data_IF_990517131394
#
_entry.id   IF_990517131394
#
_cell.length_a   1.000
_cell.length_b   1.000
_cell.length_c   1.000
_cell.angle_alpha   90.00
_cell.angle_beta   90.00
_cell.angle_gamma   90.00
#
_symmetry.space_group_name_H-M   'P 1'
#
loop_
_entity.id
_entity.type
_entity.pdbx_description
1 polymer ?
#
# COMPACT_ATOMS: atom_id res chain seq x y z
N UNK A 1 -3.08 -15.46 -15.74
CA UNK A 1 -2.97 -13.97 -14.46
C UNK A 1 -3.73 -14.52 -13.52
N UNK A 2 -2.56 -15.15 -12.80
CA UNK A 2 -3.41 -16.14 -11.52
C UNK A 2 -3.65 -14.77 -10.22
N UNK A 3 -5.17 -14.46 -10.16
CA UNK A 3 -5.41 -13.22 -9.11
C UNK A 3 -4.63 -13.85 -7.57
N UNK A 4 -3.92 -13.15 -7.29
CA UNK A 4 -3.53 -13.39 -6.15
C UNK A 4 -4.73 -13.38 -4.92
N UNK A 5 -4.62 -14.14 -4.32
CA UNK A 5 -5.42 -14.50 -2.51
C UNK A 5 -5.69 -12.94 -1.80
N UNK A 6 -6.81 -12.66 -1.68
CA UNK A 6 -6.66 -11.79 -0.66
C UNK A 6 -7.21 -12.07 0.79
N UNK A 7 -6.70 -10.99 1.74
CA UNK A 7 -7.31 -11.61 3.16
C UNK A 7 -7.98 -12.44 4.09
N UNK A 8 -9.02 -11.39 3.14
CA UNK A 8 -10.28 -11.51 3.64
C UNK A 8 -10.85 -13.65 3.16
N UNK A 9 -10.56 -13.71 1.70
CA UNK A 9 -10.13 -15.39 1.32
C UNK A 9 -9.77 -16.83 2.28
N UNK A 10 -8.31 -15.73 2.93
CA UNK A 10 -7.88 -16.05 3.66
C UNK A 10 -7.98 -17.09 4.79
N UNK A 11 -8.94 -15.65 5.47
CA UNK A 11 -9.70 -15.30 6.57
C UNK A 11 -10.78 -16.68 6.51
N UNK A 12 -11.39 -16.70 5.52
CA UNK A 12 -12.61 -17.69 5.07
C UNK A 12 -12.17 -19.00 5.41
N UNK A 13 -10.53 -19.44 4.32
CA UNK A 13 -10.54 -20.78 3.96
C UNK A 13 -10.15 -20.77 5.32
N UNK A 14 -9.26 -20.63 6.07
CA UNK A 14 -8.62 -20.74 7.52
C UNK A 14 -9.62 -21.11 8.54
N UNK A 15 -10.68 -20.62 8.88
CA UNK A 15 -11.94 -20.63 9.32
C UNK A 15 -12.53 -21.39 9.26
N UNK A 16 -12.82 -21.82 8.09
CA UNK A 16 -13.36 -23.05 7.50
C UNK A 16 -12.96 -24.24 8.15
N UNK A 17 -11.75 -24.04 7.39
CA UNK A 17 -10.75 -25.75 7.59
C UNK A 17 -10.51 -25.60 9.42
N UNK A 18 -10.43 -24.95 10.09
CA UNK A 18 -10.56 -25.04 11.42
C UNK A 18 -11.77 -25.85 12.40
N UNK A 19 -12.93 -24.82 11.91
CA UNK A 19 -14.41 -24.93 11.92
C UNK A 19 -14.62 -26.46 11.51
N UNK A 20 -14.20 -27.27 10.39
CA UNK A 20 -14.57 -28.91 10.01
C UNK A 20 -13.27 -29.70 10.91
N UNK A 21 -12.16 -29.17 10.79
CA UNK A 21 -11.63 -29.79 12.29
C UNK A 21 -12.44 -30.19 13.37
N UNK A 22 -12.69 -28.77 13.71
CA UNK A 22 -13.47 -28.96 15.40
C UNK A 22 -14.22 -29.91 15.78
N UNK A 23 -15.19 -29.56 14.53
CA UNK A 23 -16.37 -30.78 14.09
C UNK A 23 -16.17 -32.32 14.16
N UNK A 24 -14.85 -32.93 13.99
CA UNK A 24 -14.43 -34.01 13.95
C UNK A 24 -13.85 -34.66 14.88
N UNK A 25 -13.53 -33.71 16.30
CA UNK A 25 -13.01 -34.32 17.32
C UNK A 25 -14.39 -34.22 18.22
N UNK A 26 -14.55 -35.74 18.47
CA UNK A 26 -15.87 -35.96 19.46
C UNK A 26 -15.75 -35.25 21.26
N UNK A 27 -14.93 -35.75 21.79
CA UNK A 27 -14.53 -35.10 23.22
C UNK A 27 -14.72 -33.67 23.00
N UNK A 28 -15.62 -33.39 23.84
CA UNK A 28 -15.75 -32.04 24.09
C UNK A 28 -14.37 -30.97 24.84
N UNK A 29 -14.03 -31.82 25.87
CA UNK A 29 -12.82 -31.36 26.44
C UNK A 29 -11.23 -30.89 25.56
N UNK A 30 -11.46 -32.06 24.49
CA UNK A 30 -10.14 -31.56 23.69
C UNK A 30 -10.57 -30.55 22.51
N UNK A 31 -12.08 -30.63 22.34
CA UNK A 31 -12.53 -29.61 21.13
C UNK A 31 -12.10 -27.82 21.90
N UNK A 32 -12.35 -27.90 23.40
CA UNK A 32 -12.20 -26.61 24.03
C UNK A 32 -10.78 -26.60 23.90
N UNK A 33 -9.71 -27.40 24.20
CA UNK A 33 -8.23 -27.28 24.24
C UNK A 33 -8.08 -26.52 22.79
N UNK A 34 -8.45 -27.79 21.69
CA UNK A 34 -8.11 -27.21 20.25
C UNK A 34 -8.35 -26.15 19.90
N UNK A 35 -10.15 -25.22 20.18
CA UNK A 35 -10.53 -24.05 19.54
C UNK A 35 -9.61 -23.16 20.08
N UNK A 36 -9.33 -22.98 22.05
CA UNK A 36 -8.61 -22.25 22.49
C UNK A 36 -6.64 -21.83 21.70
N UNK A 37 -6.38 -23.62 21.60
CA UNK A 37 -4.94 -22.89 21.10
C UNK A 37 -4.88 -23.06 19.84
N UNK A 38 -5.23 -23.38 18.79
CA UNK A 38 -4.97 -23.63 17.15
C UNK A 38 -4.27 -22.10 16.66
N UNK A 39 -4.76 -20.77 16.84
CA UNK A 39 -4.74 -19.65 16.14
C UNK A 39 -3.95 -19.22 16.64
N UNK A 40 -3.36 -19.33 18.01
CA UNK A 40 -1.86 -19.15 18.22
C UNK A 40 -0.70 -20.23 17.62
N UNK A 41 -0.98 -21.10 17.61
CA UNK A 41 -0.29 -21.92 16.68
C UNK A 41 0.33 -21.90 15.63
N UNK A 42 -1.19 -21.64 14.77
CA UNK A 42 -0.96 -21.55 13.18
C UNK A 42 -0.67 -20.39 12.60
N UNK A 43 -0.77 -18.81 13.94
CA UNK A 43 0.22 -17.85 13.74
C UNK A 43 1.41 -18.14 13.67
N UNK A 44 1.88 -18.69 14.81
CA UNK A 44 3.42 -18.91 14.91
C UNK A 44 3.93 -19.79 13.92
N UNK A 45 3.29 -20.84 12.96
CA UNK A 45 3.72 -21.47 12.08
C UNK A 45 3.97 -20.93 10.57
N UNK A 46 2.88 -19.84 10.22
CA UNK A 46 2.99 -19.17 9.35
C UNK A 46 4.31 -18.14 9.22
N UNK A 47 4.65 -17.49 10.58
CA UNK A 47 6.11 -16.49 10.76
C UNK A 47 7.44 -17.75 10.66
N UNK A 48 7.29 -19.22 10.87
CA UNK A 48 8.38 -19.96 10.42
C UNK A 48 8.20 -20.31 8.99
N UNK A 49 7.26 -20.48 8.06
CA UNK A 49 7.26 -20.75 6.51
C UNK A 49 7.89 -19.67 5.92
N UNK A 50 7.41 -17.95 6.15
CA UNK A 50 7.48 -16.78 5.78
C UNK A 50 9.28 -16.81 6.34
N UNK A 51 9.96 -17.38 6.95
CA UNK A 51 10.83 -17.42 7.67
C UNK A 51 12.10 -17.78 6.67
N UNK A 52 11.11 -19.44 5.76
CA UNK A 52 12.27 -20.20 5.00
C UNK A 52 12.63 -19.47 4.23
N UNK A 53 11.85 -18.59 3.31
CA UNK A 53 12.01 -17.88 2.10
C UNK A 53 12.90 -16.72 1.68
N UNK A 54 13.86 -16.77 3.10
CA UNK A 54 14.79 -15.75 3.49
C UNK A 54 14.39 -14.40 3.84
N UNK A 55 14.04 -13.96 5.40
CA UNK A 55 13.65 -13.05 5.62
C UNK A 55 13.90 -11.86 5.62
N UNK A 56 13.67 -11.04 3.92
CA UNK A 56 14.20 -9.94 2.89
C UNK A 56 12.70 -9.12 2.68
N UNK A 57 11.72 -10.12 2.90
CA UNK A 57 10.43 -9.28 2.29
C UNK A 57 8.97 -9.73 3.17
N UNK A 58 9.40 -9.81 4.43
CA UNK A 58 7.63 -9.73 4.65
C UNK A 58 7.20 -8.43 4.21
N UNK A 59 5.80 -8.13 3.67
CA UNK A 59 5.02 -7.20 2.90
C UNK A 59 4.04 -6.94 3.89
N UNK A 60 3.45 -5.82 3.58
CA UNK A 60 2.19 -5.29 4.01
C UNK A 60 0.98 -6.86 4.44
N UNK A 61 0.95 -7.56 3.01
CA UNK A 61 0.26 -9.02 2.55
C UNK A 61 0.71 -10.07 4.39
N UNK A 62 1.79 -10.49 4.33
CA UNK A 62 2.02 -10.81 5.43
C UNK A 62 1.64 -10.60 6.92
N UNK A 63 1.25 -9.52 7.01
CA UNK A 63 0.71 -8.67 7.94
C UNK A 63 -0.40 -9.31 8.22
N UNK A 64 -1.46 -8.76 6.94
CA UNK A 64 -2.93 -9.08 6.35
C UNK A 64 -3.37 -10.63 6.80
N UNK A 65 -2.36 -11.15 5.59
CA UNK A 65 -2.56 -13.24 6.00
C UNK A 65 -2.74 -13.20 7.99
N UNK A 66 -1.19 -12.88 8.36
CA UNK A 66 -1.38 -13.00 9.59
C UNK A 66 -2.64 -12.65 10.46
N UNK A 67 -3.18 -11.38 10.27
CA UNK A 67 -3.92 -10.47 11.00
C UNK A 67 -5.42 -11.65 10.28
N UNK A 68 -5.16 -12.20 9.71
CA UNK A 68 -6.44 -13.33 8.69
C UNK A 68 -6.49 -14.28 9.83
N UNK A 69 -5.89 -14.73 10.34
CA UNK A 69 -5.68 -16.21 11.27
C UNK A 69 -6.30 -16.08 12.47
N UNK A 70 -7.61 -16.19 12.47
CA UNK A 70 -8.01 -16.32 13.48
C UNK A 70 -9.54 -17.20 13.68
N UNK A 71 -10.32 -17.86 14.79
CA UNK A 71 -11.54 -18.38 14.64
C UNK A 71 -12.20 -17.81 15.04
N UNK A 72 -13.55 -17.87 15.12
CA UNK A 72 -15.19 -17.41 15.41
C UNK A 72 -14.89 -17.65 17.33
N UNK A 73 -15.15 -16.69 17.97
CA UNK A 73 -14.79 -16.95 19.54
C UNK A 73 -14.03 -16.63 19.96
N UNK A 74 -12.67 -16.16 19.40
CA UNK A 74 -11.34 -16.03 19.98
C UNK A 74 -11.01 -14.45 19.48
N UNK A 75 -10.20 -14.05 20.38
CA UNK A 75 -9.56 -12.29 19.88
C UNK A 75 -9.10 -12.20 18.58
N UNK A 76 -9.80 -11.14 17.61
CA UNK A 76 -8.91 -10.90 16.39
C UNK A 76 -7.90 -9.98 16.82
N UNK A 77 -6.51 -11.00 15.78
CA UNK A 77 -5.32 -10.17 15.98
C UNK A 77 -5.59 -8.85 15.29
N UNK A 78 -4.74 -8.08 15.74
CA UNK A 78 -3.87 -6.66 15.04
C UNK A 78 -2.74 -6.95 15.36
N UNK A 79 -1.90 -7.46 14.59
CA UNK A 79 -0.32 -7.58 14.68
C UNK A 79 0.09 -7.01 13.63
N UNK A 80 1.00 -5.79 13.99
CA UNK A 80 1.26 -4.69 13.57
C UNK A 80 2.77 -5.81 12.52
N UNK A 81 3.22 -4.77 11.74
CA UNK A 81 4.77 -5.41 10.58
C UNK A 81 5.49 -5.91 11.46
N UNK A 82 6.21 -4.80 12.43
CA UNK A 82 7.38 -5.57 13.22
C UNK A 82 6.94 -6.56 14.55
N UNK A 83 5.44 -6.67 14.77
CA UNK A 83 5.57 -8.30 15.28
C UNK A 83 5.30 -9.29 14.25
N UNK A 84 4.40 -9.33 12.92
CA UNK A 84 4.86 -10.45 12.15
C UNK A 84 6.60 -10.53 11.89
N UNK A 85 7.41 -9.32 11.23
CA UNK A 85 8.90 -9.32 11.16
C UNK A 85 9.56 -9.31 12.27
N UNK A 86 9.57 -9.33 13.52
CA UNK A 86 10.23 -10.08 14.59
C UNK A 86 9.69 -11.51 14.73
N UNK A 87 8.78 -11.73 14.89
CA UNK A 87 7.73 -13.22 15.20
C UNK A 87 9.11 -13.78 13.84
N UNK A 88 8.66 -13.78 12.38
CA UNK A 88 9.79 -14.46 11.72
C UNK A 88 11.08 -14.30 11.55
N UNK A 89 11.57 -13.45 11.86
CA UNK A 89 13.13 -13.30 12.41
C UNK A 89 13.62 -14.35 13.92
N UNK A 90 12.66 -14.11 14.68
CA UNK A 90 12.87 -15.04 15.82
C UNK A 90 12.65 -15.82 15.86
N UNK A 91 11.58 -16.70 14.98
CA UNK A 91 11.09 -17.86 14.38
C UNK A 91 12.12 -19.02 15.05
N UNK A 92 11.75 -19.98 15.77
CA UNK A 92 12.96 -20.79 16.32
C UNK A 92 12.52 -22.29 15.46
N UNK A 93 12.40 -23.20 16.05
CA UNK A 93 11.97 -24.50 15.52
C UNK A 93 10.58 -24.87 16.08
N UNK A 94 10.14 -25.51 14.59
CA UNK A 94 8.56 -26.02 14.89
C UNK A 94 8.40 -26.76 15.85
N UNK A 95 7.38 -26.41 16.66
CA UNK A 95 7.20 -27.52 18.29
C UNK A 95 5.53 -27.83 17.97
N UNK A 96 5.62 -29.01 17.76
CA UNK A 96 4.08 -29.57 17.81
C UNK A 96 2.91 -29.06 19.11
N UNK A 97 1.65 -28.70 18.70
CA UNK A 97 0.72 -28.14 19.36
C UNK A 97 0.77 -29.04 20.79
N UNK A 98 0.59 -28.53 21.83
CA UNK A 98 0.12 -29.18 23.30
C UNK A 98 -0.90 -30.29 22.80
N UNK A 99 -2.14 -29.60 22.03
CA UNK A 99 -3.25 -30.33 22.29
C UNK A 99 -2.90 -31.34 21.00
N UNK A 100 -1.72 -31.53 20.22
CA UNK A 100 -1.59 -32.97 19.59
C UNK A 100 -1.33 -34.16 19.93
N UNK A 101 -0.47 -33.94 21.51
CA UNK A 101 -0.24 -35.15 22.31
C UNK A 101 -1.58 -35.53 23.21
N UNK A 102 -2.81 -34.96 22.90
CA UNK A 102 -4.10 -35.06 23.69
C UNK A 102 -4.87 -35.82 22.35
N UNK A 103 -4.67 -35.46 21.25
CA UNK A 103 -5.15 -35.88 19.87
C UNK A 103 -4.39 -37.65 19.56
N UNK A 104 -3.61 -37.37 19.66
CA UNK A 104 -2.71 -39.06 20.16
C UNK A 104 -3.14 -39.82 20.98
N UNK A 105 -3.13 -39.33 22.17
CA UNK A 105 -3.57 -40.42 23.33
C UNK A 105 -5.18 -40.52 22.53
N UNK A 106 -5.89 -39.99 22.35
CA UNK A 106 -7.29 -40.00 22.23
C UNK A 106 -7.37 -41.31 21.09
N UNK A 107 -6.52 -41.10 19.84
CA UNK A 107 -6.80 -42.01 18.80
C UNK A 107 -5.79 -42.96 19.33
N UNK A 108 -5.03 -43.27 20.01
CA UNK A 108 -4.87 -44.90 21.00
C UNK A 108 -5.32 -45.22 21.89
N UNK A 109 -6.56 -44.75 22.59
CA UNK A 109 -7.80 -44.92 23.09
C UNK A 109 -8.97 -45.37 22.83
N UNK A 110 -9.09 -44.97 21.16
CA UNK A 110 -10.63 -44.94 20.85
C UNK A 110 -9.84 -45.30 19.44
N UNK A 111 -9.26 -45.80 18.57
CA UNK A 111 -8.90 -46.27 17.51
C UNK A 111 -9.34 -45.21 16.28
N UNK A 112 -8.88 -43.83 16.77
CA UNK A 112 -9.48 -42.82 15.56
C UNK A 112 -8.04 -42.28 14.88
N UNK A 113 -8.10 -41.74 13.74
CA UNK A 113 -7.21 -41.16 13.39
C UNK A 113 -7.02 -39.39 13.46
N UNK A 114 -7.79 -39.04 14.52
CA UNK A 114 -7.20 -37.35 14.28
C UNK A 114 -6.21 -36.78 14.10
N UNK A 115 -5.10 -37.11 15.23
CA UNK A 115 -3.42 -36.76 14.76
C UNK A 115 -3.30 -36.19 13.32
N UNK A 116 -3.32 -38.36 12.49
CA UNK A 116 -2.86 -38.13 11.73
C UNK A 116 -3.73 -36.51 10.33
N UNK A 117 -5.20 -37.00 10.21
CA UNK A 117 -6.24 -35.55 9.64
C UNK A 117 -5.60 -33.92 10.31
N UNK A 118 -5.15 -34.29 11.27
CA UNK A 118 -4.43 -32.79 11.76
C UNK A 118 -3.14 -32.40 10.79
N UNK A 119 -2.35 -33.57 10.99
CA UNK A 119 -1.05 -33.05 10.29
C UNK A 119 -1.17 -33.04 8.81
N UNK A 120 -2.06 -33.64 8.24
CA UNK A 120 -2.38 -33.51 6.67
C UNK A 120 -3.24 -31.82 6.80
N UNK A 121 -4.21 -31.78 7.37
CA UNK A 121 -4.34 -30.07 7.54
C UNK A 121 -3.69 -29.16 7.70
N UNK A 122 -2.61 -29.49 8.63
CA UNK A 122 -1.55 -28.65 8.93
C UNK A 122 -0.98 -28.10 7.39
N UNK A 123 -0.69 -29.41 6.86
CA UNK A 123 0.12 -29.23 5.88
C UNK A 123 -0.43 -28.72 4.64
N UNK A 124 -1.72 -28.84 4.54
CA UNK A 124 -2.50 -27.80 3.61
C UNK A 124 -3.13 -25.82 3.59
N UNK A 125 -2.88 -25.83 5.30
CA UNK A 125 -3.02 -24.73 5.93
C UNK A 125 -1.81 -23.84 5.61
N UNK A 126 -0.32 -24.42 6.25
CA UNK A 126 0.88 -24.00 6.15
C UNK A 126 1.25 -24.21 4.24
N UNK A 127 0.78 -24.46 3.34
CA UNK A 127 0.71 -24.13 1.65
C UNK A 127 -0.11 -23.05 1.56
N UNK A 128 -1.30 -23.20 2.34
CA UNK A 128 -2.33 -21.65 2.06
C UNK A 128 -1.20 -20.41 2.44
N UNK A 129 -0.69 -20.64 3.30
CA UNK A 129 -0.04 -19.21 3.71
C UNK A 129 1.62 -19.45 2.96
N UNK A 130 2.18 -20.16 2.37
CA UNK A 130 3.26 -19.60 1.80
C UNK A 130 3.04 -18.90 0.26
N UNK A 131 2.06 -19.44 0.01
CA UNK A 131 1.40 -18.84 -1.57
C UNK A 131 0.64 -17.28 -1.21
N UNK A 132 1.65 -16.51 -0.07
CA UNK A 132 1.03 -15.26 0.35
C UNK A 132 1.73 -14.25 -0.95
N UNK A 133 2.91 -14.66 -1.87
CA UNK A 133 2.85 -13.81 -2.92
C UNK A 133 2.43 -14.10 -4.48
N UNK A 134 1.50 -15.21 -4.13
CA UNK A 134 0.97 -16.25 -5.13
C UNK A 134 1.71 -17.22 -5.84
N UNK A 135 3.42 -18.03 -5.00
CA UNK A 135 4.04 -18.80 -5.13
C UNK A 135 4.23 -19.37 -4.31
N UNK A 136 4.21 -21.17 -4.09
CA UNK A 136 5.54 -21.53 -2.93
C UNK A 136 6.96 -21.62 -3.49
N UNK A 137 7.80 -21.58 -2.50
CA UNK A 137 9.05 -21.51 -2.72
C UNK A 137 9.66 -23.22 -2.56
N UNK A 138 10.37 -23.27 -2.69
CA UNK A 138 10.95 -24.52 -2.59
C UNK A 138 11.68 -24.96 -1.12
N UNK A 139 12.07 -23.42 -0.40
CA UNK A 139 12.56 -23.38 0.61
C UNK A 139 10.87 -23.37 1.82
N UNK A 140 10.09 -23.07 1.23
CA UNK A 140 8.94 -22.76 1.90
C UNK A 140 8.06 -24.34 2.29
N UNK A 141 8.19 -24.94 1.20
CA UNK A 141 7.86 -25.95 0.89
C UNK A 141 8.42 -27.29 1.98
N UNK A 142 9.78 -27.19 1.82
CA UNK A 142 10.68 -27.82 2.38
C UNK A 142 10.56 -27.18 3.50
N UNK A 143 9.99 -26.39 4.60
CA UNK A 143 10.02 -26.23 5.79
C UNK A 143 8.56 -26.52 6.63
N UNK A 144 7.32 -26.90 5.07
CA UNK A 144 6.16 -27.25 5.28
C UNK A 144 6.18 -29.45 5.25
N UNK A 145 7.32 -29.42 4.45
CA UNK A 145 7.54 -30.82 4.78
C UNK A 145 8.04 -31.32 6.21
N UNK A 146 9.06 -30.77 6.18
CA UNK A 146 9.65 -30.64 7.77
C UNK A 146 8.42 -31.01 9.04
N UNK A 147 8.01 -29.52 9.43
CA UNK A 147 6.53 -30.11 10.25
C UNK A 147 5.94 -30.57 9.72
N UNK A 148 5.10 -31.11 8.83
CA UNK A 148 4.56 -32.82 8.28
C UNK A 148 5.42 -33.40 8.76
N UNK A 149 6.42 -33.74 8.69
CA UNK A 149 7.11 -35.16 8.40
C UNK A 149 7.64 -35.37 10.37
N UNK A 150 7.82 -34.42 11.26
CA UNK A 150 7.61 -34.72 12.81
C UNK A 150 6.33 -34.90 13.41
N UNK A 151 5.36 -33.84 13.18
CA UNK A 151 4.05 -34.60 13.37
C UNK A 151 3.56 -36.27 13.06
N UNK A 152 3.78 -36.81 11.72
CA UNK A 152 3.82 -38.07 11.43
C UNK A 152 5.01 -39.06 11.86
N UNK A 153 5.80 -38.63 11.94
CA UNK A 153 6.79 -39.38 13.26
C UNK A 153 6.51 -39.35 14.37
N UNK A 154 5.90 -38.48 15.04
CA UNK A 154 5.28 -38.94 16.49
C UNK A 154 3.66 -39.75 16.22
N UNK A 155 3.13 -39.62 15.19
CA UNK A 155 2.26 -40.50 15.21
C UNK A 155 2.44 -42.05 14.48
N UNK A 156 3.66 -42.33 13.88
CA UNK A 156 4.35 -43.54 13.97
C UNK A 156 4.61 -44.06 15.06
N UNK A 157 5.61 -43.39 16.19
CA UNK A 157 6.13 -43.92 17.42
C UNK A 157 5.00 -44.42 18.36
N UNK A 158 3.52 -43.46 17.87
CA UNK A 158 2.47 -44.48 18.62
C UNK A 158 1.82 -45.62 17.74
N UNK A 159 2.27 -45.78 17.09
CA UNK A 159 1.62 -47.08 16.46
C UNK A 159 0.45 -46.52 15.21
N UNK A 160 0.49 -45.16 15.10
CA UNK A 160 -0.76 -44.78 14.51
C UNK A 160 -0.69 -44.76 12.60
N UNK A 161 -1.02 -45.63 12.22
CA UNK A 161 -0.56 -45.82 10.87
C UNK A 161 -1.86 -45.49 9.59
N UNK A 162 -1.53 -45.16 8.37
CA UNK A 162 -2.70 -44.60 8.07
C UNK A 162 -2.81 -45.42 7.00
N UNK A 163 -4.04 -45.81 6.15
CA UNK A 163 -4.38 -46.12 5.01
C UNK A 163 -3.91 -45.13 3.50
N UNK A 164 -3.78 -43.97 4.08
CA UNK A 164 -3.27 -43.26 2.54
C UNK A 164 -2.11 -42.44 2.69
N UNK A 165 -0.98 -42.42 1.47
CA UNK A 165 -0.19 -41.86 1.51
C UNK A 165 -0.49 -40.25 2.16
N UNK A 166 0.69 -39.63 2.91
CA UNK A 166 0.49 -38.13 3.22
C UNK A 166 0.99 -37.25 2.56
N UNK A 167 0.29 -35.92 2.32
CA UNK A 167 0.38 -34.78 1.24
C UNK A 167 1.89 -34.32 1.56
N UNK A 168 2.17 -34.04 0.39
CA UNK A 168 3.84 -33.86 -0.18
C UNK A 168 3.52 -32.55 -1.05
N UNK A 169 4.26 -31.40 0.16
CA UNK A 169 4.54 -29.94 -0.21
C UNK A 169 4.91 -29.82 -1.50
N UNK A 170 6.20 -30.78 -2.42
CA UNK A 170 6.84 -30.78 -3.42
C UNK A 170 5.69 -30.38 -4.85
N UNK A 171 4.52 -31.37 -4.61
CA UNK A 171 3.89 -31.30 -5.82
C UNK A 171 3.35 -29.73 -6.01
N UNK A 172 3.49 -28.80 -5.52
CA UNK A 172 2.52 -27.53 -4.86
C UNK A 172 3.77 -26.01 -5.66
N UNK A 173 5.12 -26.82 -6.08
CA UNK A 173 6.27 -25.78 -6.20
C UNK A 173 5.91 -25.21 -7.81
N UNK A 174 5.79 -23.93 -8.02
CA UNK A 174 5.71 -23.44 -9.05
C UNK A 174 7.22 -23.80 -10.01
N UNK A 175 7.34 -24.33 -11.15
CA UNK A 175 8.72 -23.97 -11.55
C UNK A 175 9.12 -22.60 -12.12
N UNK A 176 10.40 -22.27 -11.84
CA UNK A 176 10.85 -21.00 -12.12
C UNK A 176 11.78 -20.83 -13.25
N UNK A 177 11.56 -20.41 -14.55
CA UNK A 177 12.95 -20.95 -15.63
C UNK A 177 14.05 -19.58 -14.86
N UNK A 178 15.14 -20.33 -15.02
CA UNK A 178 16.30 -20.44 -14.09
C UNK A 178 16.95 -19.25 -14.89
N UNK A 179 17.22 -17.75 -14.18
CA UNK A 179 18.71 -17.07 -14.72
C UNK A 179 19.68 -17.69 -14.32
N UNK A 180 20.90 -17.10 -15.55
CA UNK A 180 21.89 -18.09 -15.58
C UNK A 180 23.30 -16.89 -14.41
N UNK A 181 23.62 -18.09 -13.48
CA UNK A 181 25.14 -17.53 -12.78
C UNK A 181 26.23 -17.51 -14.15
N UNK A 182 27.17 -16.78 -13.83
CA UNK A 182 28.43 -16.61 -14.45
C UNK A 182 29.55 -16.48 -13.09
N UNK A 183 30.92 -17.22 -13.58
CA UNK A 183 31.56 -17.37 -14.77
C UNK A 183 32.49 -18.66 -14.66
N UNK A 184 32.51 -18.69 -16.00
CA UNK A 184 34.25 -19.28 -16.19
C UNK A 184 33.83 -20.80 -17.08
N UNK A 185 34.43 -21.17 -18.38
CA UNK A 185 35.42 -21.54 -19.14
C UNK A 185 35.25 -20.87 -20.54
N UNK A 186 36.30 -20.91 -21.26
CA UNK A 186 36.71 -21.00 -22.96
C UNK A 186 35.83 -22.31 -23.50
N UNK A 187 35.49 -21.60 -24.87
CA UNK A 187 35.30 -22.94 -25.59
C UNK A 187 34.17 -22.02 -26.99
N UNK A 188 35.55 -21.38 -27.81
CA UNK A 188 35.26 -21.08 -29.37
C UNK A 188 33.82 -20.91 -30.10
N UNK A 189 33.72 -19.68 -30.78
CA UNK A 189 32.59 -18.83 -31.56
C UNK A 189 32.09 -19.61 -32.92
N UNK A 190 30.80 -19.39 -32.73
CA UNK A 190 30.61 -19.14 -34.56
C UNK A 190 29.03 -18.97 -34.33
N UNK A 191 27.66 -17.97 -35.42
CA UNK A 191 27.60 -16.76 -35.22
C UNK A 191 26.20 -16.36 -34.72
N UNK A 192 26.46 -15.22 -34.53
CA UNK A 192 25.37 -14.25 -34.35
C UNK A 192 24.09 -14.62 -34.76
N UNK A 193 22.84 -14.46 -34.23
CA UNK A 193 21.50 -14.11 -34.59
C UNK A 193 21.37 -13.29 -33.21
N UNK A 194 20.37 -12.24 -34.18
CA UNK A 194 19.68 -11.15 -33.70
C UNK A 194 19.37 -10.75 -32.02
N UNK A 195 19.68 -10.36 -31.47
CA UNK A 195 19.40 -9.61 -30.03
C UNK A 195 17.85 -9.19 -30.03
N UNK A 196 16.95 -9.06 -29.20
CA UNK A 196 15.94 -8.43 -29.02
C UNK A 196 16.02 -7.16 -28.42
N UNK A 197 15.72 -5.97 -29.39
CA UNK A 197 15.58 -4.96 -28.82
C UNK A 197 15.33 -4.28 -27.46
N UNK A 198 16.01 -3.40 -26.86
CA UNK A 198 15.90 -2.32 -25.64
C UNK A 198 14.19 -1.92 -25.98
N UNK A 199 13.93 -1.85 -25.13
CA UNK A 199 12.61 -1.35 -24.88
C UNK A 199 12.39 0.59 -25.07
N UNK A 200 12.34 0.93 -26.53
CA UNK A 200 12.47 2.59 -26.51
C UNK A 200 11.73 3.49 -25.17
N UNK A 201 11.90 4.11 -24.55
CA UNK A 201 12.16 4.94 -23.80
C UNK A 201 11.25 5.77 -24.68
N UNK A 202 9.70 6.20 -23.78
CA UNK A 202 8.78 6.55 -24.65
C UNK A 202 9.34 8.30 -24.63
N UNK A 203 9.60 9.04 -24.72
CA UNK A 203 10.02 10.72 -25.05
C UNK A 203 9.61 11.43 -24.01
N UNK A 204 10.36 11.91 -23.25
CA UNK A 204 10.18 12.59 -21.89
C UNK A 204 9.15 13.77 -22.13
N UNK A 205 7.96 14.01 -21.70
CA UNK A 205 6.88 15.03 -21.98
C UNK A 205 7.78 16.59 -21.66
N UNK A 206 7.77 17.75 -22.62
CA UNK A 206 8.53 18.84 -22.73
C UNK A 206 7.90 19.33 -21.85
N UNK A 207 8.67 20.58 -21.83
CA UNK A 207 8.13 21.46 -20.76
C UNK A 207 6.89 22.04 -20.65
N UNK A 208 6.97 22.45 -22.04
CA UNK A 208 5.45 23.04 -22.93
C UNK A 208 4.51 21.95 -22.53
N UNK A 209 4.64 20.74 -22.55
CA UNK A 209 3.04 19.91 -22.44
C UNK A 209 3.12 19.71 -21.15
N UNK A 210 4.12 19.95 -19.98
CA UNK A 210 4.13 20.07 -18.35
C UNK A 210 2.98 21.40 -18.13
N UNK A 211 3.82 21.97 -18.53
CA UNK A 211 2.64 23.56 -18.21
C UNK A 211 1.73 23.73 -18.81
N UNK A 212 1.26 23.46 -20.06
CA UNK A 212 0.04 22.86 -20.50
C UNK A 212 -1.14 21.46 -19.73
N UNK A 213 -0.33 20.40 -19.11
CA UNK A 213 -1.14 20.19 -18.30
C UNK A 213 -1.23 20.73 -16.76
N UNK A 214 -0.71 21.36 -16.13
CA UNK A 214 -1.01 22.07 -15.12
C UNK A 214 -1.72 23.20 -15.46
N UNK A 215 -1.64 24.19 -16.68
CA UNK A 215 -2.57 25.37 -16.63
C UNK A 215 -4.04 24.49 -17.14
N UNK A 216 -3.82 22.94 -17.42
CA UNK A 216 -5.53 22.40 -17.99
C UNK A 216 -6.14 21.77 -16.35
N UNK A 217 -5.47 21.69 -14.91
CA UNK A 217 -5.53 22.08 -13.45
C UNK A 217 -6.96 22.70 -13.55
N UNK A 218 -7.96 22.02 -13.12
CA UNK A 218 -8.94 23.29 -12.60
C UNK A 218 -8.63 24.02 -11.34
N UNK A 219 -9.24 25.43 -11.44
CA UNK A 219 -8.65 26.26 -10.47
C UNK A 219 -7.49 26.47 -9.89
N UNK A 220 -6.73 26.35 -9.00
CA UNK A 220 -5.25 26.89 -8.24
C UNK A 220 -4.72 28.12 -9.32
N UNK A 221 -5.03 28.81 -9.66
CA UNK A 221 -4.57 29.95 -10.34
C UNK A 221 -3.45 30.30 -9.62
N UNK A 222 -3.32 30.66 -8.23
CA UNK A 222 -2.15 30.78 -7.27
C UNK A 222 -1.13 30.01 -7.20
N UNK A 223 -1.70 28.92 -7.20
CA UNK A 223 -0.73 27.84 -7.59
C UNK A 223 0.16 27.57 -8.77
N UNK A 224 -0.44 28.02 -9.94
CA UNK A 224 -0.39 28.00 -11.51
C UNK A 224 0.85 29.43 -11.77
N UNK A 225 0.66 30.78 -11.09
CA UNK A 225 1.34 31.62 -10.65
C UNK A 225 2.90 31.64 -10.21
N UNK A 226 2.73 30.70 -9.08
CA UNK A 226 3.81 30.51 -7.93
C UNK A 226 4.82 29.57 -9.01
N UNK A 227 4.02 28.28 -9.42
CA UNK A 227 4.98 27.48 -10.20
C UNK A 227 6.17 28.30 -11.41
N UNK A 228 5.19 29.22 -12.06
CA UNK A 228 5.45 30.02 -12.80
C UNK A 228 6.66 31.07 -12.62
N UNK A 229 6.29 31.66 -11.36
CA UNK A 229 7.80 32.14 -10.88
C UNK A 229 8.85 31.31 -10.61
N UNK A 230 8.73 30.18 -9.93
CA UNK A 230 10.11 29.67 -9.64
C UNK A 230 10.34 29.16 -10.83
N UNK A 231 9.62 28.60 -12.04
CA UNK A 231 10.09 28.17 -13.82
C UNK A 231 11.35 29.48 -14.34
N UNK A 232 10.88 30.95 -13.76
CA UNK A 232 11.45 31.91 -14.44
C UNK A 232 12.98 32.27 -13.67
N UNK A 233 12.72 31.85 -12.23
CA UNK A 233 13.88 32.15 -10.91
C UNK A 233 15.03 30.92 -11.43
N UNK A 234 14.75 29.79 -12.06
CA UNK A 234 15.48 28.90 -11.86
C UNK A 234 16.21 29.51 -13.71
N UNK A 235 15.53 29.70 -14.62
CA UNK A 235 16.14 30.14 -15.44
C UNK A 235 16.88 31.43 -15.33
N UNK A 236 16.73 31.94 -14.78
CA UNK A 236 17.45 33.84 -14.47
C UNK A 236 18.91 32.87 -13.76
N UNK A 237 19.11 32.12 -13.09
CA UNK A 237 19.46 31.74 -11.87
C UNK A 237 20.61 30.79 -12.85
N UNK A 238 20.25 30.42 -14.39
CA UNK A 238 21.32 29.45 -14.93
C UNK A 238 22.14 30.51 -15.79
N UNK A 239 21.26 31.45 -16.31
CA UNK A 239 22.00 32.66 -17.24
C UNK A 239 22.81 33.24 -16.23
N UNK A 240 22.38 33.49 -14.65
CA UNK A 240 23.59 33.88 -13.70
C UNK A 240 24.96 33.17 -13.87
N UNK A 241 24.72 31.69 -13.66
CA UNK A 241 25.69 31.04 -13.34
C UNK A 241 27.45 31.10 -15.02
N UNK A 242 25.44 30.47 -16.25
CA UNK A 242 26.60 30.92 -17.51
C UNK A 242 27.72 32.01 -17.42
N UNK A 243 26.93 33.47 -17.03
CA UNK A 243 27.37 34.80 -17.14
C UNK A 243 28.86 34.44 -15.91
N UNK A 244 29.16 33.39 -15.03
CA UNK A 244 29.71 33.91 -14.21
C UNK A 244 29.75 34.56 -12.95
N UNK A 245 28.30 35.17 -12.77
CA UNK A 245 27.83 35.57 -11.48
C UNK A 245 27.57 35.24 -10.42
N UNK A 246 28.08 35.58 -9.41
CA UNK A 246 27.18 35.17 -8.24
C UNK A 246 25.96 34.44 -7.99
N UNK A 247 26.10 33.69 -7.79
CA UNK A 247 24.07 33.28 -7.07
C UNK A 247 24.03 32.85 -5.84
N UNK A 248 23.10 33.84 -5.49
CA UNK A 248 22.39 33.21 -3.94
C UNK A 248 21.76 31.43 -3.40
N UNK A 249 22.35 31.09 -2.38
CA UNK A 249 21.91 29.82 -2.18
C UNK A 249 20.59 30.23 -2.21
N UNK A 250 19.29 29.57 -2.82
CA UNK A 250 18.10 29.62 -2.38
C UNK A 250 17.38 28.19 -2.00
N UNK A 251 16.54 28.63 -1.38
CA UNK A 251 15.51 27.15 -0.40
C UNK A 251 14.83 26.75 -1.96
N UNK A 252 14.79 25.32 -2.31
CA UNK A 252 13.34 25.56 -3.36
C UNK A 252 12.63 24.36 -2.69
N UNK A 253 12.61 23.85 -1.25
CA UNK A 253 11.74 23.51 -1.04
C UNK A 253 10.79 23.72 -0.35
N UNK A 254 9.43 23.40 -0.75
CA UNK A 254 7.76 23.83 -0.42
C UNK A 254 7.09 23.23 0.72
N UNK A 255 5.85 24.37 0.95
CA UNK A 255 5.20 23.97 1.51
C UNK A 255 3.78 24.21 1.12
N UNK A 256 2.92 22.97 1.16
CA UNK A 256 1.67 22.91 0.62
C UNK A 256 0.76 22.90 1.44
N UNK A 257 -0.12 23.60 1.74
CA UNK A 257 -1.27 23.89 2.43
C UNK A 257 -2.74 24.30 2.09
N UNK A 258 -3.71 22.77 2.51
CA UNK A 258 -4.72 22.79 1.90
C UNK A 258 -5.39 21.74 2.17
N UNK A 259 -6.89 21.55 2.20
CA UNK A 259 -7.91 20.38 2.36
C UNK A 259 -7.48 19.25 1.59
N UNK A 260 -8.12 18.09 1.96
CA UNK A 260 -8.13 17.09 1.13
C UNK A 260 -8.87 16.96 -0.11
N UNK A 261 -8.05 16.45 -1.52
CA UNK A 261 -8.99 16.39 -2.33
C UNK A 261 -8.33 17.59 -3.23
N UNK A 262 -7.57 18.58 -2.97
CA UNK A 262 -7.61 20.01 -4.04
C UNK A 262 -6.32 19.98 -4.80
N UNK A 263 -5.86 18.46 -4.69
CA UNK A 263 -4.88 18.61 -6.05
C UNK A 263 -3.27 18.40 -4.97
N UNK A 264 -2.71 18.57 -4.37
CA UNK A 264 -1.51 18.81 -3.54
C UNK A 264 -0.72 17.92 -4.65
N UNK A 265 -0.71 16.28 -4.87
CA UNK A 265 0.36 15.08 -4.73
C UNK A 265 -0.10 15.32 -5.99
N UNK A 266 -1.18 15.90 -6.89
CA UNK A 266 -0.86 15.70 -8.52
C UNK A 266 -0.19 17.35 -8.63
N UNK A 267 -0.18 18.41 -8.34
CA UNK A 267 0.31 19.45 -8.63
C UNK A 267 2.23 18.69 -8.18
N UNK A 268 2.50 18.38 -7.13
CA UNK A 268 3.69 17.62 -6.44
C UNK A 268 4.58 16.81 -7.57
N UNK A 269 3.78 15.52 -8.85
CA UNK A 269 4.32 14.97 -9.08
C UNK A 269 4.21 15.88 -10.37
N UNK A 270 3.78 16.63 -10.99
CA UNK A 270 3.86 17.39 -12.19
C UNK A 270 5.56 18.57 -12.07
N UNK A 271 5.25 19.29 -10.42
CA UNK A 271 6.14 19.62 -10.26
C UNK A 271 7.64 19.16 -10.37
N UNK A 272 7.83 17.82 -10.03
CA UNK A 272 9.17 16.37 -10.16
C UNK A 272 9.33 16.98 -11.93
N UNK A 273 8.37 16.93 -12.72
CA UNK A 273 8.80 16.34 -13.95
C UNK A 273 9.16 18.09 -14.30
N UNK A 274 8.66 19.03 -14.05
CA UNK A 274 9.00 20.32 -14.30
C UNK A 274 10.18 20.40 -13.87
N UNK A 275 10.80 20.43 -12.71
CA UNK A 275 12.13 20.81 -12.60
C UNK A 275 13.34 19.88 -12.91
N UNK A 276 12.88 18.57 -13.27
CA UNK A 276 13.69 17.85 -14.33
C UNK A 276 13.84 18.39 -15.51
N UNK A 277 12.77 18.77 -16.47
CA UNK A 277 12.89 19.34 -17.44
C UNK A 277 13.62 21.00 -17.55
N UNK A 278 13.25 21.67 -16.99
CA UNK A 278 14.38 22.72 -16.37
C UNK A 278 16.24 22.84 -15.63
N UNK A 279 15.93 21.36 -15.67
CA UNK A 279 17.68 21.12 -15.44
C UNK A 279 18.16 21.20 -13.71
N UNK A 280 16.95 21.32 -13.05
CA UNK A 280 17.15 21.52 -11.04
C UNK A 280 17.42 20.32 -11.13
N UNK A 281 16.79 19.43 -11.05
CA UNK A 281 16.87 17.77 -10.81
C UNK A 281 17.62 17.02 -11.74
N UNK A 282 17.96 16.07 -11.39
CA UNK A 282 18.95 15.01 -12.04
C UNK A 282 17.54 13.95 -12.69
N UNK A 283 16.85 13.66 -12.17
CA UNK A 283 15.56 12.15 -12.80
C UNK A 283 14.15 12.99 -12.82
N UNK A 284 13.86 13.44 -11.63
CA UNK A 284 12.86 13.84 -11.73
C UNK A 284 11.32 13.43 -11.25
N UNK A 285 11.87 12.10 -10.37
CA UNK A 285 11.26 11.20 -9.71
C UNK A 285 9.96 11.95 -8.16
N UNK A 286 8.87 11.64 -8.01
CA UNK A 286 8.39 11.85 -7.09
C UNK A 286 8.46 10.68 -6.16
N UNK A 287 8.89 10.75 -4.71
CA UNK A 287 8.69 9.92 -4.06
C UNK A 287 7.86 10.30 -2.31
N UNK A 288 6.26 9.51 -2.91
CA UNK A 288 5.27 9.99 -1.49
C UNK A 288 5.44 9.25 -0.57
N UNK A 289 5.53 9.97 0.37
CA UNK A 289 5.67 9.05 2.22
C UNK A 289 4.61 9.86 3.16
N UNK A 290 4.06 9.42 4.07
CA UNK A 290 3.26 9.73 5.09
C UNK A 290 4.07 9.75 6.81
N UNK A 291 3.78 9.92 7.67
CA UNK A 291 4.50 9.42 8.90
C UNK A 291 5.03 8.28 9.07
N UNK A 292 3.94 7.09 8.86
CA UNK A 292 4.15 5.55 8.57
C UNK A 292 5.43 5.00 7.61
N UNK A 293 5.72 6.05 6.18
CA UNK A 293 6.77 5.78 5.35
C UNK A 293 8.05 6.74 6.18
N UNK A 294 8.38 7.23 7.01
CA UNK A 294 9.57 8.09 8.19
C UNK A 294 9.66 6.99 9.14
N UNK A 295 8.97 7.31 9.99
CA UNK A 295 8.95 6.91 11.08
C UNK A 295 9.00 5.90 12.02
N UNK A 296 9.79 4.98 12.53
CA UNK A 296 9.81 3.40 12.40
C UNK A 296 9.37 3.16 14.49
N UNK A 297 9.13 2.55 14.42
CA UNK A 297 8.39 2.12 16.07
C UNK A 297 9.37 2.07 17.34
N UNK A 298 10.58 2.24 16.73
CA UNK A 298 12.09 1.57 17.63
C UNK A 298 12.72 2.34 17.66
N UNK A 299 13.49 2.94 18.56
CA UNK A 299 14.58 3.60 19.11
C UNK A 299 16.14 3.66 17.37
N UNK A 300 16.31 4.70 17.43
CA UNK A 300 17.38 4.80 15.90
C UNK A 300 16.84 3.86 14.25
N UNK A 301 15.90 3.43 14.93
CA UNK A 301 15.34 2.94 13.09
C UNK A 301 14.87 4.00 12.13
N UNK A 302 14.43 5.11 12.97
CA UNK A 302 13.95 6.06 12.35
C UNK A 302 14.81 6.82 11.34
N UNK A 303 15.42 6.97 11.82
CA UNK A 303 16.78 7.99 11.07
C UNK A 303 17.59 6.90 9.54
N UNK A 304 17.27 5.93 9.85
CA UNK A 304 17.41 4.63 8.98
C UNK A 304 16.09 4.63 7.81
N UNK A 305 15.00 4.99 7.95
CA UNK A 305 14.10 4.54 7.55
C UNK A 305 13.52 6.24 6.78
N UNK A 306 14.13 6.79 7.32
CA UNK A 306 13.64 8.18 7.06
C UNK A 306 15.00 8.64 6.04
N UNK A 307 16.55 7.91 5.92
CA UNK A 307 17.71 8.24 5.23
C UNK A 307 16.88 7.05 4.05
N UNK A 308 16.17 6.21 3.88
CA UNK A 308 16.19 5.37 3.17
C UNK A 308 14.73 5.93 1.84
N UNK A 309 14.13 6.85 2.38
CA UNK A 309 13.25 7.55 2.11
C UNK A 309 13.74 8.19 1.19
N UNK A 310 14.65 9.30 1.83
CA UNK A 310 15.61 10.72 0.79
C UNK A 310 16.29 10.42 -0.17
N UNK A 311 17.12 8.74 0.38
CA UNK A 311 18.02 8.05 -0.81
C UNK A 311 17.42 7.94 -1.69
N UNK A 312 15.84 7.60 -2.05
CA UNK A 312 15.58 6.97 -3.37
C UNK A 312 14.67 8.21 -3.61
N UNK A 313 14.31 9.49 -3.02
CA UNK A 313 13.99 11.19 -4.04
C UNK A 313 15.07 11.85 -4.32
N UNK A 314 16.65 11.51 -3.65
CA UNK A 314 17.14 12.29 -4.74
C UNK A 314 17.51 12.01 -6.18
N UNK A 315 17.62 13.16 -6.28
CA UNK A 315 17.56 13.17 -8.13
C UNK A 315 16.19 14.14 -8.50
N UNK A 316 14.98 13.66 -7.48
CA UNK A 316 13.49 13.97 -7.45
C UNK A 316 13.19 14.94 -6.29
N UNK A 317 11.60 14.79 -5.80
CA UNK A 317 11.46 15.43 -4.87
C UNK A 317 10.97 13.85 -4.03
N UNK A 318 11.22 14.54 -2.38
CA UNK A 318 10.63 13.67 -1.33
C UNK A 318 9.19 14.65 -1.45
N UNK A 319 8.22 14.19 -1.04
CA UNK A 319 6.95 14.36 -0.82
C UNK A 319 6.46 13.59 0.60
N UNK A 320 6.24 14.39 1.68
CA UNK A 320 6.19 14.07 3.15
C UNK A 320 4.10 14.75 2.76
N UNK A 321 2.96 13.75 3.16
CA UNK A 321 2.18 14.27 3.30
C UNK A 321 1.84 14.27 5.03
N UNK A 322 0.67 14.68 5.43
CA UNK A 322 0.40 15.31 6.68
C UNK A 322 1.60 15.11 7.34
N UNK A 323 2.49 16.38 7.25
CA UNK A 323 3.98 16.66 7.48
C UNK A 323 4.26 17.02 9.37
N UNK A 324 2.49 17.29 9.33
CA UNK A 324 2.66 17.91 10.97
C UNK A 324 2.70 16.79 12.14
N UNK A 325 1.83 14.97 11.42
CA UNK A 325 2.01 14.19 11.89
C UNK A 325 3.75 13.74 12.75
N UNK A 326 4.51 14.32 12.33
CA UNK A 326 6.07 13.76 12.47
C UNK A 326 6.21 14.77 14.40
N UNK A 327 5.34 15.61 14.24
CA UNK A 327 5.75 16.35 15.28
C UNK A 327 4.55 16.38 16.23
N UNK A 328 4.95 15.79 17.61
CA UNK A 328 3.90 15.43 18.82
C UNK A 328 4.68 16.04 19.77
N UNK A 329 3.89 17.23 20.54
CA UNK A 329 4.02 17.90 21.58
C UNK A 329 4.08 17.24 22.59
N UNK A 330 3.19 16.48 22.83
CA UNK A 330 2.84 15.70 24.30
C UNK A 330 3.45 14.71 24.54
N UNK A 331 4.51 13.68 23.96
CA UNK A 331 5.36 12.50 24.18
C UNK A 331 6.72 12.75 23.20
N UNK A 332 7.19 13.06 24.66
CA UNK A 332 9.42 13.18 24.47
C UNK A 332 9.89 12.26 24.05
N UNK A 333 8.93 10.91 24.02
CA UNK A 333 9.54 9.63 23.13
C UNK A 333 9.19 9.57 22.16
N UNK A 334 8.34 10.49 21.18
CA UNK A 334 8.40 10.46 19.97
C UNK A 334 9.55 10.65 19.11
N UNK A 335 9.87 9.45 18.11
CA UNK A 335 10.17 9.20 17.24
C UNK A 335 10.60 10.16 15.97
N UNK A 336 9.58 10.81 15.98
CA UNK A 336 9.26 11.75 14.68
C UNK A 336 10.10 13.06 14.68
N UNK A 337 10.55 13.58 15.86
CA UNK A 337 11.41 14.26 16.11
C UNK A 337 12.98 14.10 15.06
N UNK A 338 13.10 12.89 15.19
CA UNK A 338 14.81 12.22 14.73
C UNK A 338 14.36 12.00 13.01
N UNK A 339 13.34 11.60 12.92
CA UNK A 339 13.08 11.61 11.10
C UNK A 339 13.05 13.39 10.44
N UNK A 340 12.62 14.55 11.27
CA UNK A 340 12.82 15.67 11.20
C UNK A 340 14.38 16.02 11.03
N UNK A 341 15.08 15.33 12.01
CA UNK A 341 16.61 15.98 11.78
C UNK A 341 17.33 15.43 10.91
N UNK A 342 16.90 13.96 10.20
CA UNK A 342 17.46 13.49 9.14
C UNK A 342 16.76 14.37 8.00
N UNK A 343 15.65 14.75 7.61
CA UNK A 343 15.22 15.59 6.55
C UNK A 343 16.11 16.63 6.58
N UNK A 344 16.06 17.76 7.28
CA UNK A 344 17.15 19.07 7.34
C UNK A 344 18.32 19.13 7.08
N UNK A 345 18.70 17.70 7.72
CA UNK A 345 20.58 17.26 6.98
C UNK A 345 20.46 17.18 5.50
N UNK A 346 19.39 16.31 5.27
CA UNK A 346 19.77 15.77 3.66
C UNK A 346 19.16 17.23 3.15
N UNK A 347 18.02 17.82 3.28
CA UNK A 347 17.98 19.24 2.92
C UNK A 347 19.25 20.26 2.35
N UNK A 348 19.94 19.70 3.21
CA UNK A 348 21.68 20.82 2.88
C UNK A 348 22.38 19.88 2.45
N UNK A 349 22.38 18.74 2.71
CA UNK A 349 23.68 17.84 1.52
C UNK A 349 23.17 18.22 0.24
N UNK A 350 22.15 17.64 0.55
CA UNK A 350 21.67 17.57 -1.55
C UNK A 350 21.05 18.65 -2.12
N UNK A 351 20.92 19.80 -1.33
CA UNK A 351 20.30 20.92 -1.80
C UNK A 351 20.24 21.40 -3.33
N UNK A 352 21.25 20.63 -4.11
CA UNK A 352 21.28 20.81 -5.33
C UNK A 352 20.35 19.82 -6.29
N UNK A 353 19.92 18.42 -5.69
CA UNK A 353 19.65 17.44 -6.35
C UNK A 353 18.42 16.63 -5.61
N UNK A 354 17.91 17.48 -4.61
CA UNK A 354 16.66 16.52 -3.94
C UNK A 354 15.81 18.41 -3.31
N UNK A 355 14.69 18.07 -3.50
CA UNK A 355 13.41 19.06 -3.04
C UNK A 355 12.42 17.80 -2.13
N UNK A 356 11.86 18.66 -1.41
CA UNK A 356 11.09 18.17 0.00
C UNK A 356 10.06 19.11 -0.32
N UNK A 357 8.36 18.62 -0.27
CA UNK A 357 7.81 19.02 -0.11
C UNK A 357 6.90 18.39 1.13
N UNK A 358 6.78 19.28 1.75
CA UNK A 358 6.09 19.10 3.16
C UNK A 358 4.36 19.42 3.09
N UNK A 359 3.12 18.67 3.31
CA UNK A 359 1.98 18.64 2.73
C UNK A 359 1.09 19.18 4.59
N UNK A 360 0.02 19.04 4.41
CA UNK A 360 -1.25 18.91 5.08
C UNK A 360 -2.35 19.94 5.25
N UNK A 361 -3.04 20.05 6.33
CA UNK A 361 -3.68 20.78 6.84
C UNK A 361 -3.00 23.07 6.92
N UNK A 362 -3.84 23.59 6.28
CA UNK A 362 -3.21 24.88 6.80
C UNK A 362 -3.06 24.98 8.48
N UNK A 363 -3.89 24.93 9.28
CA UNK A 363 -3.69 25.38 10.64
C UNK A 363 -2.49 24.34 11.31
N UNK A 364 -2.20 23.12 10.69
CA UNK A 364 -1.29 22.31 11.21
C UNK A 364 -0.37 22.33 10.78
N UNK A 365 -0.15 23.41 9.37
CA UNK A 365 1.04 23.02 8.74
C UNK A 365 2.14 24.67 9.56
N UNK A 366 1.27 25.28 9.91
CA UNK A 366 1.45 26.41 10.95
C UNK A 366 2.56 26.41 11.77
N UNK A 367 2.03 25.43 12.62
CA UNK A 367 2.19 24.70 13.72
C UNK A 367 3.74 23.62 13.34
N UNK A 368 3.54 23.02 12.77
CA UNK A 368 4.78 22.43 11.92
C UNK A 368 5.84 23.00 12.07
N UNK A 369 6.02 23.79 11.17
CA UNK A 369 6.84 24.66 10.74
C UNK A 369 7.50 25.73 11.21
N UNK A 370 6.88 26.40 12.85
CA UNK A 370 7.18 26.94 13.65
C UNK A 370 7.73 26.08 14.86
N UNK A 371 7.52 24.51 14.90
CA UNK A 371 8.02 23.42 15.33
C UNK A 371 9.46 23.27 16.19
N UNK A 372 10.08 23.88 14.90
CA UNK A 372 11.56 23.78 15.00
C UNK A 372 11.71 25.04 13.98
N UNK A 373 13.08 25.63 14.33
CA UNK A 373 13.98 26.91 13.60
C UNK A 373 14.64 26.45 12.33
N UNK A 374 14.89 25.26 12.26
CA UNK A 374 15.28 24.62 11.44
C UNK A 374 14.54 24.26 9.67
N UNK A 375 13.22 24.25 10.15
CA UNK A 375 12.45 23.86 9.17
C UNK A 375 12.02 25.62 8.66
N UNK A 376 11.26 26.36 9.89
CA UNK A 376 11.18 27.82 9.34
C UNK A 376 12.35 28.14 8.18
N UNK A 377 13.41 28.23 8.33
CA UNK A 377 14.52 28.49 7.72
C UNK A 377 15.03 27.77 6.28
N UNK A 378 14.61 26.52 6.18
CA UNK A 378 14.23 25.91 5.09
C UNK A 378 13.12 25.99 4.38
N UNK A 379 12.16 25.95 4.62
CA UNK A 379 10.75 26.00 3.93
C UNK A 379 10.29 27.26 4.36
N UNK A 380 10.65 28.17 3.53
CA UNK A 380 10.14 29.50 3.05
C UNK A 380 9.09 30.12 2.10
N UNK A 381 8.62 28.98 1.32
CA UNK A 381 7.88 28.99 0.13
C UNK A 381 6.30 28.39 0.42
N UNK A 382 5.40 29.00 0.29
CA UNK A 382 4.20 28.22 0.92
C UNK A 382 3.33 28.55 -0.50
N UNK A 383 2.33 27.17 -0.82
CA UNK A 383 1.75 27.24 -1.79
C UNK A 383 0.07 26.91 -1.11
N UNK A 384 -0.82 27.56 -1.48
CA UNK A 384 -1.95 27.28 -0.92
C UNK A 384 -2.68 27.23 -1.77
N UNK A 385 -3.86 25.83 -1.75
CA UNK A 385 -4.24 25.18 -2.12
C UNK A 385 -5.95 25.23 -1.90
N UNK A 386 -6.53 26.18 -2.93
CA UNK A 386 -7.63 26.85 -2.13
C UNK A 386 -9.09 25.28 -2.13
N UNK A 387 -9.92 25.23 -1.91
CA UNK A 387 -10.93 24.59 -2.08
C UNK A 387 -11.54 24.61 -3.92
N UNK A 388 -12.16 23.75 -3.64
CA UNK A 388 -13.04 24.07 -5.56
C UNK A 388 -14.38 24.55 -5.08
N UNK A 389 -14.47 25.40 -6.22
CA UNK A 389 -16.61 26.07 -5.98
C UNK A 389 -17.08 25.15 -6.89
N UNK A 390 -18.28 25.34 -6.46
CA UNK A 390 -19.43 24.18 -7.23
C UNK A 390 -19.30 23.94 -8.68
N UNK A 391 -19.09 24.89 -9.10
CA UNK A 391 -18.88 24.88 -11.18
C UNK A 391 -17.29 24.16 -11.09
N UNK A 392 -16.28 23.89 -10.18
CA UNK A 392 -15.34 23.11 -10.55
C UNK A 392 -15.10 21.98 -9.76
N UNK A 393 -15.95 22.11 -8.94
CA UNK A 393 -16.47 20.46 -8.63
C UNK A 393 -17.23 19.83 -9.41
N UNK A 394 -18.22 20.49 -10.22
CA UNK A 394 -18.56 19.50 -11.29
C UNK A 394 -17.57 19.38 -12.67
N UNK A 395 -17.24 20.51 -12.83
CA UNK A 395 -15.79 20.08 -14.01
C UNK A 395 -15.20 18.84 -13.98
N UNK A 396 -14.75 18.50 -12.30
CA UNK A 396 -14.47 17.38 -11.84
C UNK A 396 -15.03 16.31 -12.27
N UNK A 397 -16.35 15.96 -11.62
CA UNK A 397 -16.95 15.39 -11.64
C UNK A 397 -17.52 15.08 -13.23
N UNK A 398 -17.64 16.00 -13.98
CA UNK A 398 -17.71 15.93 -15.61
C UNK A 398 -16.46 14.75 -16.61
N UNK A 399 -15.53 15.41 -15.74
CA UNK A 399 -13.63 14.69 -16.25
C UNK A 399 -14.12 13.52 -15.68
N UNK A 400 -14.71 12.93 -14.91
CA UNK A 400 -14.39 11.49 -14.13
C UNK A 400 -15.79 10.77 -14.94
N UNK A 401 -16.96 11.12 -15.47
CA UNK A 401 -17.78 10.97 -15.94
C UNK A 401 -16.90 10.24 -17.67
N UNK A 402 -16.63 11.60 -17.96
CA UNK A 402 -15.77 11.40 -19.84
C UNK A 402 -14.75 9.89 -19.65
N UNK A 403 -13.82 10.31 -18.18
CA UNK A 403 -12.73 9.28 -18.47
C UNK A 403 -13.51 7.83 -18.27
N UNK A 404 -14.38 7.56 -17.74
CA UNK A 404 -15.23 5.97 -17.57
C UNK A 404 -16.21 6.17 -18.38
N UNK A 405 -16.41 6.85 -19.43
CA UNK A 405 -17.39 6.11 -19.99
C UNK A 405 -19.34 6.61 -19.77
N UNK A 406 -19.24 7.43 -18.73
CA UNK A 406 -20.56 7.79 -18.22
C UNK A 406 -20.41 9.20 -19.00
N UNK A 407 -21.82 9.36 -18.55
CA UNK A 407 -22.79 10.85 -19.73
C UNK A 407 -23.69 10.74 -18.44
N UNK A 408 -24.11 12.28 -18.20
CA UNK A 408 -25.19 12.84 -17.51
C UNK A 408 -26.27 12.68 -18.50
N UNK A 409 -27.44 12.65 -17.50
CA UNK A 409 -28.72 13.17 -18.47
C UNK A 409 -29.24 14.64 -18.06
N UNK A 410 -30.13 15.17 -18.90
CA UNK A 410 -29.81 16.87 -18.80
C UNK A 410 -30.53 16.66 -17.46
N UNK A 411 -31.14 16.25 -16.74
CA UNK A 411 -31.87 16.33 -15.43
C UNK A 411 -30.99 16.30 -14.52
N UNK A 412 -30.16 15.24 -14.74
CA UNK A 412 -29.00 14.70 -13.71
C UNK A 412 -28.34 16.03 -13.67
N UNK A 413 -27.75 16.51 -14.97
CA UNK A 413 -26.59 17.60 -14.83
C UNK A 413 -26.98 18.89 -14.09
N UNK A 414 -28.39 19.20 -14.26
CA UNK A 414 -28.68 20.51 -13.28
C UNK A 414 -28.98 19.90 -11.75
N UNK A 415 -29.38 18.72 -11.40
CA UNK A 415 -29.12 18.09 -9.86
C UNK A 415 -27.71 18.10 -9.79
N UNK A 416 -26.78 17.69 -10.16
CA UNK A 416 -25.15 17.89 -9.76
C UNK A 416 -24.92 18.89 -9.39
N UNK A 417 -25.15 19.63 -10.48
CA UNK A 417 -24.61 21.25 -10.66
C UNK A 417 -25.13 22.32 -9.15
N UNK A 418 -26.00 21.97 -8.42
CA UNK A 418 -27.17 22.35 -7.61
C UNK A 418 -26.57 21.37 -6.18
N UNK A 419 -26.45 20.12 -6.51
CA UNK A 419 -25.83 19.54 -5.17
C UNK A 419 -24.41 19.62 -5.00
N UNK A 420 -23.70 19.86 -5.83
CA UNK A 420 -22.27 19.90 -6.14
C UNK A 420 -22.01 22.00 -5.28
N UNK A 421 -22.84 22.68 -5.49
CA UNK A 421 -23.06 23.76 -4.96
C UNK A 421 -23.35 23.62 -3.72
N UNK A 422 -24.11 23.19 -3.08
CA UNK A 422 -24.64 22.92 -2.01
C UNK A 422 -23.62 22.56 -1.06
N UNK A 423 -23.12 21.81 -1.38
CA UNK A 423 -21.83 20.87 -0.72
C UNK A 423 -20.64 21.90 -0.65
N UNK A 424 -20.37 22.87 -1.63
CA UNK A 424 -19.59 24.01 -1.62
C UNK A 424 -19.98 24.81 -0.22
N UNK A 425 -21.25 25.46 -0.47
CA UNK A 425 -21.95 26.25 0.48
C UNK A 425 -21.89 25.98 1.79
N UNK A 426 -22.02 24.44 2.01
CA UNK A 426 -22.22 23.91 3.20
C UNK A 426 -20.86 23.74 3.79
N UNK A 427 -19.51 23.51 3.48
CA UNK A 427 -18.48 23.02 3.55
C UNK A 427 -17.82 23.82 4.99
N UNK A 428 -17.59 22.55 5.50
CA UNK A 428 -16.15 22.87 7.32
C UNK A 428 -15.12 22.56 6.68
N UNK A 429 -14.28 22.65 7.68
CA UNK A 429 -12.92 22.35 7.88
C UNK A 429 -12.07 21.12 6.91
N UNK A 430 -13.62 19.81 7.12
CA UNK A 430 -13.05 18.70 6.63
C UNK A 430 -13.32 18.41 5.52
N UNK A 431 -13.70 19.39 4.29
CA UNK A 431 -14.23 19.59 3.27
C UNK A 431 -12.83 18.34 2.55
N UNK A 432 -13.71 17.30 1.76
CA UNK A 432 -13.08 16.57 1.25
C UNK A 432 -12.67 16.84 -0.87
N UNK A 433 -13.65 18.15 -1.19
CA UNK A 433 -12.87 18.55 -2.19
C UNK A 433 -13.35 17.64 -3.71
N UNK A 434 -12.40 17.29 -4.40
CA UNK A 434 -12.18 15.97 -5.47
C UNK A 434 -12.33 14.80 -4.88
N UNK A 435 -12.06 14.22 -3.71
CA UNK A 435 -12.52 13.06 -3.18
C UNK A 435 -13.60 13.39 -2.88
N UNK A 436 -14.79 13.71 -2.07
CA UNK A 436 -16.15 13.45 -2.09
C UNK A 436 -16.24 13.73 -2.97
N UNK A 437 -16.29 14.55 -4.34
CA UNK A 437 -16.76 14.12 -5.99
C UNK A 437 -16.38 12.87 -6.28
N UNK A 438 -15.16 12.12 -5.87
CA UNK A 438 -15.04 10.96 -6.14
C UNK A 438 -16.08 9.53 -5.63
N UNK A 439 -16.24 10.55 -4.46
CA UNK A 439 -16.90 9.22 -3.75
C UNK A 439 -18.72 9.32 -3.91
N UNK A 440 -19.04 10.37 -4.40
CA UNK A 440 -20.22 10.26 -5.11
C UNK A 440 -20.37 9.88 -6.40
N UNK A 441 -19.43 9.81 -7.18
CA UNK A 441 -19.13 8.90 -8.57
C UNK A 441 -19.24 7.64 -8.61
N UNK A 442 -18.21 7.23 -7.65
CA UNK A 442 -18.66 5.76 -7.35
C UNK A 442 -20.00 5.25 -6.84
N UNK A 443 -20.64 6.19 -5.93
CA UNK A 443 -21.99 5.59 -4.98
C UNK A 443 -22.85 5.62 -6.63
N UNK A 444 -22.54 7.14 -7.39
CA UNK A 444 -23.51 7.07 -8.49
C UNK A 444 -23.42 5.89 -9.38
N UNK A 445 -22.37 5.52 -10.19
CA UNK A 445 -21.93 3.92 -10.67
C UNK A 445 -22.71 2.96 -10.35
N UNK A 446 -22.96 2.89 -8.57
CA UNK A 446 -23.32 1.73 -8.12
C UNK A 446 -25.11 2.06 -8.05
N UNK A 447 -25.70 2.98 -8.16
CA UNK A 447 -26.92 2.67 -7.94
C UNK A 447 -27.35 2.85 -9.44
N UNK A 448 -26.40 2.94 -10.30
CA UNK A 448 -27.07 2.98 -11.82
C UNK A 448 -26.75 1.93 -11.81
N UNK A 449 -25.67 0.86 -11.56
CA UNK A 449 -25.64 -0.54 -11.75
C UNK A 449 -26.63 -1.75 -11.57
N UNK A 450 -27.74 -0.82 -10.37
CA UNK A 450 -28.45 -1.67 -9.71
C UNK A 450 -29.94 -1.32 -10.29
N UNK A 451 -30.39 0.06 -10.96
CA UNK A 451 -31.15 0.52 -11.85
C UNK A 451 -31.20 -0.84 -13.08
N UNK A 452 -30.03 -0.40 -13.58
CA UNK A 452 -29.48 -1.33 -15.71
C UNK A 452 -29.75 -2.38 -15.26
N UNK A 453 -29.64 -3.18 -14.14
CA UNK A 453 -29.81 -4.95 -13.97
C UNK A 453 -30.83 -5.42 -14.03
N UNK A 454 -32.47 -4.51 -13.64
CA UNK A 454 -33.11 -4.65 -13.57
C UNK A 454 -33.78 -4.70 -15.33
N UNK A 455 -33.42 -4.35 -16.57
CA UNK A 455 -33.39 -4.38 -17.82
C UNK A 455 -33.32 -5.43 -18.19
N UNK A 456 -34.00 -6.25 -19.27
CA UNK A 456 -33.98 -6.91 -19.71
C UNK A 456 -32.88 -7.03 -21.05
N UNK A 457 -32.60 -5.84 -21.72
CA UNK A 457 -31.63 -5.84 -22.66
C UNK A 457 -31.03 -4.24 -22.68
N UNK A 458 -30.43 -3.73 -21.60
CA UNK A 458 -29.96 -2.24 -21.95
C UNK A 458 -29.52 -2.18 -23.33
N UNK A 459 -29.66 -0.54 -23.70
CA UNK A 459 -28.79 -0.18 -24.83
C UNK A 459 -27.56 0.21 -24.59
N UNK A 460 -26.41 0.67 -25.23
CA UNK A 460 -25.59 1.33 -24.51
C UNK A 460 -24.92 2.43 -24.09
N UNK A 461 -26.27 3.12 -24.94
CA UNK A 461 -26.74 4.52 -24.14
C UNK A 461 -27.17 4.63 -22.58
N UNK A 462 -27.78 3.61 -22.56
CA UNK A 462 -28.57 3.03 -21.21
C UNK A 462 -27.68 3.10 -19.77
N UNK A 463 -26.13 2.17 -20.51
CA UNK A 463 -25.13 1.48 -19.85
C UNK A 463 -24.45 2.75 -19.44
N UNK A 464 -24.52 3.89 -20.60
CA UNK A 464 -23.66 4.97 -20.02
C UNK A 464 -24.48 6.29 -19.39
N UNK A 465 -25.32 6.28 -19.29
CA UNK A 465 -26.47 7.16 -18.71
C UNK A 465 -26.92 7.21 -17.31
N UNK A 466 -25.96 8.44 -16.44
CA UNK A 466 -26.43 8.32 -15.18
C UNK A 466 -27.46 9.65 -14.96
N UNK A 467 -28.75 9.31 -14.10
CA UNK A 467 -30.15 10.36 -14.31
C UNK A 467 -30.08 10.57 -12.79
N UNK A 468 -31.01 11.62 -12.39
CA UNK A 468 -31.17 12.18 -10.93
C UNK A 468 -30.97 10.94 -9.67
N UNK A 469 -32.07 9.85 -10.24
CA UNK A 469 -31.93 8.61 -9.21
C UNK A 469 -31.16 8.08 -9.07
N UNK A 470 -29.73 8.09 -9.62
CA UNK A 470 -28.22 7.64 -9.37
C UNK A 470 -27.79 8.45 -8.58
N UNK A 471 -28.03 9.33 -8.64
CA UNK A 471 -27.24 10.74 -8.40
C UNK A 471 -27.32 11.19 -6.95
N UNK A 472 -28.86 10.70 -6.29
CA UNK A 472 -29.36 11.51 -4.82
C UNK A 472 -29.07 10.24 -4.31
N UNK A 473 -28.58 10.84 -2.68
CA UNK A 473 -28.21 10.16 -1.65
C UNK A 473 -29.56 9.91 -1.13
N UNK A 474 -30.00 8.14 -0.91
CA UNK A 474 -31.41 8.18 -0.14
C UNK A 474 -31.41 8.68 1.24
N UNK A 475 -32.23 9.63 1.24
CA UNK A 475 -32.89 10.32 2.83
C UNK A 475 -32.70 9.19 3.89
N UNK A 476 -31.90 9.47 4.79
CA UNK A 476 -32.00 8.85 6.10
C UNK A 476 -33.56 8.56 7.22
N UNK A 477 -34.42 7.71 6.25
CA UNK A 477 -35.80 7.99 6.99
C UNK A 477 -35.83 6.34 7.13
N UNK A 478 -35.57 5.61 6.01
CA UNK A 478 -36.12 4.40 6.22
C UNK A 478 -34.83 3.27 6.16
N UNK A 479 -34.40 2.96 7.72
CA UNK A 479 -33.56 1.84 8.08
C UNK A 479 -34.49 1.20 9.63
#
# INVERSE_FOLDING_TARGET
MSTLMTASEVHKQYAEAAAAFRKLIPDPSLRLTFSRQVDGYLRSYALGVWQADNASSITPRHVEFYNAIWSPGNPVPSALYWEVASGVANFDLFQPPAFFEDLRRYDRMRGTALARRFADQLTLLLLLFAAVDGVVSESEAGFVNACSGALLELCDQDGLRADRPAVRADEFIAPRPASPAAPAAEKRAAPAAEGPEEPVKEPEPSLEELLAQLDELCGLERVKKDVKSLINLVKVRRLREEAGLPVPPMSLHLVFMGNPGTGKTTVARLLAKIYHAVGVLSQGQLVEVDRSGLVAGFVGQTALKTQEAVQKAIGGVLFIDEAYALVNADNANDFGHEAIEVILKNMEDHRKDLIVIVAGYTDRMEQFIHANPGLESRFNKYFFFEDYDGPQLMDIFRSMCKKNGYTLSKEGEQFMEKDLQELYDSRDENFGNARDVRNLFEQAVARQADRVSQLEEPTKEQLMELKPEDLEEPSSGDR
#
